data_IF_451216469494
#
_entry.id   IF_451216469494
#
_cell.length_a   1.000
_cell.length_b   1.000
_cell.length_c   1.000
_cell.angle_alpha   90.00
_cell.angle_beta   90.00
_cell.angle_gamma   90.00
#
_symmetry.space_group_name_H-M   'P 1'
#
loop_
_entity.id
_entity.type
_entity.pdbx_description
1 polymer ?
#
# COMPACT_ATOMS: atom_id res chain seq x y z
N UNK A 1 -14.60 4.81 -0.67
CA UNK A 1 -15.08 5.36 -2.54
C UNK A 1 -15.13 6.53 -2.69
N UNK A 2 -16.13 7.06 -1.55
CA UNK A 2 -16.26 9.00 -1.71
C UNK A 2 -15.31 9.34 -1.78
N UNK A 3 -14.34 9.28 -0.89
CA UNK A 3 -13.54 10.26 -0.79
C UNK A 3 -12.51 10.12 -2.25
N UNK A 4 -12.61 8.57 -2.79
CA UNK A 4 -11.39 9.02 -4.23
C UNK A 4 -12.07 9.51 -4.93
N UNK A 5 -13.57 9.46 -5.18
CA UNK A 5 -14.47 10.10 -6.24
C UNK A 5 -14.50 11.74 -5.88
N UNK A 6 -14.36 11.73 -4.38
CA UNK A 6 -14.43 13.44 -4.91
C UNK A 6 -12.94 14.42 -4.53
N UNK A 7 -11.38 13.43 -4.27
CA UNK A 7 -10.65 13.67 -4.98
C UNK A 7 -10.50 13.76 -6.41
N UNK A 8 -10.56 12.80 -7.10
CA UNK A 8 -11.13 13.17 -8.13
C UNK A 8 -11.95 14.60 -9.07
N UNK A 9 -13.06 14.98 -8.10
CA UNK A 9 -13.49 15.91 -9.00
C UNK A 9 -12.97 16.97 -8.40
N UNK A 10 -12.20 17.45 -7.27
CA UNK A 10 -11.59 18.34 -6.80
C UNK A 10 -10.36 19.05 -7.04
N UNK A 11 -9.69 17.52 -7.17
CA UNK A 11 -7.98 17.69 -7.49
C UNK A 11 -7.40 17.33 -9.06
N UNK A 12 -8.85 17.27 -10.04
CA UNK A 12 -8.18 16.27 -10.83
C UNK A 12 -6.72 16.80 -11.88
N UNK A 13 -6.81 18.12 -11.97
CA UNK A 13 -5.72 18.92 -12.42
C UNK A 13 -4.48 18.83 -11.31
N UNK A 14 -5.08 19.19 -10.24
CA UNK A 14 -3.38 19.28 -9.44
C UNK A 14 -3.01 17.75 -9.86
N UNK A 15 -3.46 16.63 -9.73
CA UNK A 15 -2.77 15.20 -10.29
C UNK A 15 -2.22 15.01 -11.41
N UNK A 16 -2.76 16.09 -12.14
CA UNK A 16 -1.62 15.51 -13.31
C UNK A 16 -0.58 16.30 -13.31
N UNK A 17 0.14 16.85 -12.68
CA UNK A 17 1.29 18.00 -12.25
C UNK A 17 2.32 17.00 -11.82
N UNK A 18 1.96 15.78 -11.33
CA UNK A 18 2.70 14.60 -10.86
C UNK A 18 2.93 13.62 -11.89
N UNK A 19 4.12 12.97 -11.34
CA UNK A 19 4.81 11.74 -12.28
C UNK A 19 4.22 10.30 -12.09
N UNK A 20 3.75 10.26 -10.83
CA UNK A 20 3.09 9.27 -10.11
C UNK A 20 2.04 9.81 -8.99
N UNK A 21 0.90 9.06 -9.00
CA UNK A 21 0.28 9.34 -7.82
C UNK A 21 0.23 8.08 -6.75
N UNK A 22 0.57 8.36 -5.31
CA UNK A 22 0.20 7.03 -4.50
C UNK A 22 -0.66 7.51 -3.28
N UNK A 23 -1.54 6.51 -3.60
CA UNK A 23 -3.01 6.65 -3.02
C UNK A 23 -2.42 5.58 -1.57
N UNK A 24 -2.72 6.42 -0.34
CA UNK A 24 -2.20 5.32 1.01
C UNK A 24 -3.35 5.52 2.00
N UNK A 25 -3.44 4.55 2.94
CA UNK A 25 -4.15 5.04 4.19
C UNK A 25 -3.39 5.47 5.26
N UNK A 26 -3.99 6.87 5.88
CA UNK A 26 -3.28 7.19 7.30
C UNK A 26 -2.80 6.19 8.59
N UNK A 27 -3.24 5.31 8.21
CA UNK A 27 -2.77 3.65 9.72
C UNK A 27 -2.18 2.71 9.30
N UNK A 28 -1.29 3.40 7.55
CA UNK A 28 -0.09 2.61 7.30
C UNK A 28 1.18 3.67 7.98
N UNK A 29 1.94 2.18 8.74
CA UNK A 29 3.68 2.13 9.34
C UNK A 29 4.31 2.03 8.15
N UNK A 30 5.43 2.53 7.78
CA UNK A 30 5.87 1.99 6.86
C UNK A 30 7.45 1.82 7.63
N UNK A 31 8.01 0.73 7.17
CA UNK A 31 8.93 0.24 8.13
C UNK A 31 10.37 0.44 7.24
N UNK A 32 10.44 0.71 5.45
CA UNK A 32 11.72 1.30 4.83
C UNK A 32 11.27 2.27 3.84
N UNK A 33 11.71 3.06 2.81
CA UNK A 33 11.48 3.94 1.90
C UNK A 33 10.16 3.33 0.92
N UNK A 34 9.44 3.46 0.69
CA UNK A 34 8.31 3.49 -0.88
C UNK A 34 9.35 2.94 -2.00
N UNK A 35 9.11 1.61 -2.49
CA UNK A 35 9.60 1.67 -3.64
C UNK A 35 9.51 2.82 -4.92
N UNK A 36 10.83 3.10 -5.74
CA UNK A 36 11.04 3.76 -6.58
C UNK A 36 10.18 3.15 -7.61
N UNK A 37 8.82 3.58 -7.87
CA UNK A 37 8.20 2.80 -9.21
C UNK A 37 7.68 3.86 -9.63
N UNK A 38 7.32 4.07 -11.11
CA UNK A 38 6.43 4.48 -12.43
C UNK A 38 6.07 3.83 -12.95
N UNK A 39 4.68 3.89 -12.49
CA UNK A 39 3.62 2.48 -13.68
C UNK A 39 3.19 3.22 -15.03
N UNK A 40 2.93 2.29 -16.14
CA UNK A 40 2.82 3.05 -16.96
C UNK A 40 1.55 2.94 -17.11
N UNK A 41 1.02 4.10 -17.94
CA UNK A 41 -0.83 4.81 -18.10
C UNK A 41 -1.19 3.30 -18.96
N UNK A 42 -2.44 3.08 -17.83
CA UNK A 42 -3.38 1.63 -17.95
C UNK A 42 -2.81 0.81 -17.10
N UNK A 43 -2.21 1.10 -16.05
CA UNK A 43 -1.20 0.17 -14.94
C UNK A 43 -1.53 1.12 -13.39
N UNK A 44 -2.19 0.22 -12.48
CA UNK A 44 -2.13 0.59 -11.02
C UNK A 44 -1.22 -0.47 -10.55
N UNK A 45 -0.36 -0.66 -9.59
CA UNK A 45 0.12 -1.50 -8.59
C UNK A 45 -0.31 -1.58 -7.67
N UNK A 46 -0.42 -2.23 -6.72
CA UNK A 46 -1.03 -2.72 -5.79
C UNK A 46 -0.40 -3.63 -4.80
N UNK A 47 -0.38 -3.49 -3.26
CA UNK A 47 0.55 -3.96 -2.57
C UNK A 47 0.25 -4.83 -2.55
N UNK A 48 1.53 -6.36 -2.43
CA UNK A 48 1.27 -7.78 -1.97
C UNK A 48 0.28 -7.58 -0.53
N UNK A 49 -0.29 -8.80 0.00
CA UNK A 49 -1.16 -9.20 1.02
C UNK A 49 -2.34 -9.87 0.74
N UNK A 50 -3.31 -10.02 1.59
CA UNK A 50 -4.90 -10.17 1.75
C UNK A 50 -5.09 -9.27 0.62
N UNK A 51 -6.46 -10.31 0.01
CA UNK A 51 -7.20 -9.82 -1.21
C UNK A 51 -8.58 -10.20 -1.36
N UNK A 52 -9.08 -10.66 0.18
CA UNK A 52 -10.05 -10.96 0.08
C UNK A 52 -11.64 -11.01 -1.25
N UNK A 53 -10.74 -11.80 -2.02
CA UNK A 53 -11.30 -12.55 -3.39
C UNK A 53 -11.20 -10.86 -4.31
N UNK A 54 -10.56 -9.89 -4.03
CA UNK A 54 -11.15 -8.35 -5.09
C UNK A 54 -9.26 -7.85 -5.23
N UNK A 55 -9.10 -6.72 -5.04
CA UNK A 55 -7.86 -5.79 -5.09
C UNK A 55 -8.13 -4.84 -3.45
N UNK A 56 -6.87 -5.46 -3.03
CA UNK A 56 -6.76 -4.44 -1.67
C UNK A 56 -6.79 -3.27 -2.06
N UNK A 57 -7.98 -2.10 -1.25
CA UNK A 57 -8.26 -0.94 -1.40
C UNK A 57 -7.06 -0.41 -1.07
N UNK A 58 -5.97 -0.38 0.05
CA UNK A 58 -5.11 0.04 1.49
C UNK A 58 -4.04 1.12 0.72
N UNK A 59 -3.32 0.45 -0.58
CA UNK A 59 -2.40 1.04 -1.61
C UNK A 59 -2.21 1.03 -2.88
N UNK A 60 -2.21 2.09 -3.74
CA UNK A 60 -2.05 1.76 -4.84
C UNK A 60 -1.18 2.97 -5.23
N UNK A 61 -0.46 2.25 -6.69
CA UNK A 61 0.64 3.37 -7.26
C UNK A 61 -0.21 3.56 -8.84
N UNK A 62 -0.16 4.66 -9.04
CA UNK A 62 -0.85 4.58 -10.65
C UNK A 62 -0.27 6.23 -11.16
N UNK A 63 -0.27 6.12 -12.82
CA UNK A 63 -0.27 6.84 -13.37
C UNK A 63 -0.96 8.09 -13.80
N UNK A 64 -0.77 9.62 -13.44
CA UNK A 64 -2.19 10.47 -13.68
C UNK A 64 -2.66 10.43 -15.04
N UNK A 65 -2.25 9.76 -15.89
CA UNK A 65 -3.00 9.39 -17.02
C UNK A 65 -3.90 8.13 -16.85
N UNK A 66 -4.36 7.14 -15.33
CA UNK A 66 -5.06 6.31 -15.25
C UNK A 66 -5.79 6.47 -13.99
N UNK A 67 -5.89 8.22 -13.54
CA UNK A 67 -6.51 8.27 -12.18
C UNK A 67 -8.10 8.12 -12.48
N UNK A 68 -8.91 8.45 -13.81
CA UNK A 68 -9.83 8.33 -13.75
C UNK A 68 -10.22 7.07 -13.48
N UNK A 69 -9.80 6.00 -14.12
CA UNK A 69 -10.19 4.22 -13.52
C UNK A 69 -10.07 4.00 -12.13
N UNK A 70 -8.32 4.56 -11.74
CA UNK A 70 -7.90 4.13 -10.42
C UNK A 70 -8.88 4.67 -9.37
N UNK A 71 -9.61 5.86 -9.51
CA UNK A 71 -10.27 6.76 -8.47
C UNK A 71 -11.79 6.53 -8.31
N UNK A 72 -12.26 6.33 -9.65
CA UNK A 72 -13.55 6.63 -10.40
C UNK A 72 -14.13 5.13 -10.33
N UNK A 73 -14.14 4.28 -9.43
CA UNK A 73 -14.87 2.83 -9.28
C UNK A 73 -16.05 3.20 -8.21
N UNK A 74 -16.77 4.34 -7.54
CA UNK A 74 -17.47 5.03 -7.24
C UNK A 74 -18.61 4.91 -8.59
N UNK A 75 -18.62 5.42 -9.53
CA UNK A 75 -20.04 5.08 -10.59
C UNK A 75 -19.80 4.12 -11.02
N UNK A 76 -18.72 3.21 -11.05
CA UNK A 76 -19.03 1.78 -11.52
C UNK A 76 -20.03 1.21 -10.09
N UNK A 77 -19.55 1.16 -9.44
CA UNK A 77 -20.58 1.13 -7.94
C UNK A 77 -21.86 1.12 -7.96
N UNK A 78 -22.02 2.00 -8.17
CA UNK A 78 -23.46 2.71 -8.42
C UNK A 78 -24.24 2.09 -9.83
N UNK A 79 -23.82 2.13 -10.68
CA UNK A 79 -24.17 1.01 -11.88
C UNK A 79 -24.39 -0.11 -11.81
N UNK A 80 -23.32 -0.75 -10.97
CA UNK A 80 -23.81 -2.04 -10.45
C UNK A 80 -23.79 -2.85 -8.49
N UNK A 81 -24.80 -2.08 -8.22
CA UNK A 81 -24.65 -2.34 -6.65
C UNK A 81 -24.67 -3.68 -6.05
N UNK A 82 -24.73 -4.68 -6.83
CA UNK A 82 -25.36 -6.14 -6.37
C UNK A 82 -24.03 -7.11 -7.15
N UNK A 83 -22.99 -6.62 -7.86
CA UNK A 83 -21.86 -7.29 -8.58
C UNK A 83 -20.58 -7.35 -7.52
N UNK A 84 -20.24 -6.82 -6.60
CA UNK A 84 -19.68 -7.05 -5.53
C UNK A 84 -20.66 -7.15 -4.54
N UNK A 85 -19.65 -7.83 -3.49
CA UNK A 85 -19.69 -8.29 -2.42
C UNK A 85 -19.06 -7.71 -0.71
N UNK A 86 -17.48 -7.15 -1.80
CA UNK A 86 -16.99 -6.30 -0.55
C UNK A 86 -16.54 -5.26 -1.47
N UNK A 87 -15.65 -3.97 -0.61
CA UNK A 87 -15.25 -2.97 -1.49
C UNK A 87 -13.71 -3.77 -2.62
N UNK A 88 -13.03 -4.57 -1.98
CA UNK A 88 -11.87 -5.06 -2.82
C UNK A 88 -12.10 -6.04 -4.19
N UNK A 89 -13.61 -6.66 -3.65
CA UNK A 89 -14.47 -7.01 -5.16
C UNK A 89 -14.83 -5.98 -5.93
N UNK A 90 -15.63 -4.75 -5.92
CA UNK A 90 -15.63 -3.97 -6.36
C UNK A 90 -14.53 -3.10 -7.19
N UNK A 91 -13.43 -2.92 -6.54
CA UNK A 91 -12.20 -2.66 -7.12
C UNK A 91 -12.26 -3.45 -8.43
N UNK A 92 -12.05 -4.48 -8.09
CA UNK A 92 -11.37 -5.40 -9.07
C UNK A 92 -12.40 -5.50 -10.27
N UNK A 93 -13.63 -5.94 -10.39
CA UNK A 93 -14.68 -6.02 -11.26
C UNK A 93 -14.60 -4.78 -11.77
N UNK A 94 -14.57 -3.74 -11.43
CA UNK A 94 -14.33 -1.92 -11.71
C UNK A 94 -12.72 -2.05 -12.67
N UNK A 95 -12.20 -2.31 -12.06
CA UNK A 95 -10.56 -1.98 -13.16
C UNK A 95 -10.75 -2.89 -14.68
N UNK A 96 -11.09 -4.40 -13.91
CA UNK A 96 -11.51 -5.10 -15.47
C UNK A 96 -12.28 -4.58 -16.66
N UNK A 97 -13.01 -4.29 -15.95
CA UNK A 97 -14.23 -3.40 -16.89
C UNK A 97 -13.65 -2.14 -17.23
N UNK A 98 -12.79 -1.81 -16.89
CA UNK A 98 -12.30 -0.35 -17.35
C UNK A 98 -10.89 -0.14 -17.69
N UNK A 99 -10.38 -2.04 -18.04
CA UNK A 99 -9.11 -2.22 -18.62
C UNK A 99 -7.44 -1.88 -18.13
N UNK A 100 -8.05 -1.42 -17.18
CA UNK A 100 -6.47 -1.50 -15.78
C UNK A 100 -5.93 -2.97 -16.10
N UNK A 101 -4.57 -2.38 -16.20
CA UNK A 101 -3.61 -3.53 -15.95
C UNK A 101 -3.55 -3.28 -14.14
N UNK A 102 -3.34 -4.52 -13.35
CA UNK A 102 -3.24 -4.60 -12.27
C UNK A 102 -1.92 -5.49 -11.69
N UNK A 103 -0.70 -4.95 -11.31
CA UNK A 103 0.66 -5.46 -11.17
C UNK A 103 1.05 -5.40 -9.87
N UNK A 104 1.62 -6.34 -9.34
CA UNK A 104 2.13 -7.00 -7.40
C UNK A 104 3.12 -5.33 -7.39
N UNK A 105 2.92 -4.91 -6.09
CA UNK A 105 4.10 -3.93 -5.63
C UNK A 105 4.80 -4.54 -4.46
N UNK A 106 5.70 -4.46 -3.89
CA UNK A 106 6.29 -5.16 -2.99
C UNK A 106 6.12 -4.16 -1.85
N UNK A 107 5.68 -4.44 -1.07
CA UNK A 107 5.46 -4.00 0.62
C UNK A 107 6.16 -3.87 1.24
N UNK A 108 6.24 -2.29 1.76
CA UNK A 108 7.35 -1.49 2.49
C UNK A 108 6.56 -1.33 3.84
N UNK A 109 4.75 -1.56 3.76
CA UNK A 109 4.34 -0.78 4.91
C UNK A 109 3.38 -1.61 5.51
N UNK A 110 2.64 -1.57 6.71
CA UNK A 110 1.99 -2.30 7.59
C UNK A 110 0.35 -1.77 8.38
N UNK A 111 -0.30 -2.09 8.37
CA UNK A 111 -1.73 -1.38 9.27
C UNK A 111 -1.49 -1.76 10.62
N UNK A 112 -1.95 -0.58 11.04
CA UNK A 112 -1.28 -0.38 12.33
C UNK A 112 -2.67 0.32 13.57
N UNK A 113 -3.07 0.12 14.77
CA UNK A 113 -4.06 0.53 15.22
C UNK A 113 -3.56 1.16 16.98
N UNK A 114 -4.25 2.11 17.20
CA UNK A 114 -3.89 2.30 18.54
C UNK A 114 -4.32 1.42 19.25
N UNK A 115 -3.29 1.10 20.72
CA UNK A 115 -3.44 0.25 21.95
C UNK A 115 -4.80 0.53 22.03
N UNK A 116 -5.94 -0.80 22.29
CA UNK A 116 -6.99 -0.28 23.49
C UNK A 116 -7.96 -0.39 21.54
N UNK A 117 -8.01 0.17 19.96
CA UNK A 117 -8.71 0.05 19.46
C UNK A 117 -9.57 -1.23 19.22
N UNK A 118 -10.82 -1.32 19.49
CA UNK A 118 -12.03 -2.26 18.95
C UNK A 118 -12.23 -2.01 17.69
N UNK A 119 -11.35 -2.61 16.80
CA UNK A 119 -11.45 -3.10 15.63
C UNK A 119 -12.47 -4.38 15.71
N UNK A 120 -13.63 -4.56 14.63
CA UNK A 120 -14.16 -5.25 15.26
C UNK A 120 -13.87 -7.18 14.50
N UNK A 121 -12.75 -7.54 14.59
CA UNK A 121 -11.78 -8.33 13.85
C UNK A 121 -10.81 -8.60 14.78
N UNK A 122 -10.35 -9.11 15.86
CA UNK A 122 -9.14 -9.51 16.23
C UNK A 122 -8.15 -8.24 17.58
N UNK A 123 -8.31 -8.96 18.38
CA UNK A 123 -7.02 -8.29 19.58
C UNK A 123 -5.69 -8.30 18.68
N UNK A 124 -5.92 -7.02 18.76
CA UNK A 124 -4.58 -6.25 17.96
C UNK A 124 -3.15 -7.71 18.77
N UNK A 125 -2.58 -7.91 18.16
CA UNK A 125 -1.76 -8.85 19.17
C UNK A 125 -0.66 -7.98 19.20
N UNK A 126 0.27 -7.73 20.88
CA UNK A 126 0.77 -6.82 20.90
C UNK A 126 2.07 -7.41 20.27
N UNK A 127 2.49 -6.23 19.65
CA UNK A 127 4.32 -7.05 18.72
C UNK A 127 5.49 -6.71 19.60
N UNK A 128 4.98 -8.25 20.78
CA UNK A 128 6.09 -8.30 21.70
C UNK A 128 7.45 -8.38 21.15
N UNK A 129 7.65 -8.79 19.65
CA UNK A 129 8.53 -9.36 18.99
C UNK A 129 9.27 -8.93 17.85
N UNK A 130 8.79 -7.86 17.42
CA UNK A 130 9.29 -6.91 15.85
C UNK A 130 9.19 -5.58 16.37
N UNK A 131 11.01 -5.79 16.02
CA UNK A 131 11.69 -5.94 15.15
C UNK A 131 13.00 -5.56 15.24
N UNK A 132 14.00 -6.61 15.29
CA UNK A 132 15.72 -6.57 15.38
C UNK A 132 15.91 -6.07 14.37
N UNK A 133 16.19 -4.78 13.85
CA UNK A 133 17.38 -4.23 12.52
C UNK A 133 18.00 -4.89 12.09
N UNK A 134 18.81 -4.40 10.53
CA UNK A 134 19.86 -4.99 10.61
C UNK A 134 21.19 -4.84 10.92
N UNK A 135 21.32 -3.65 11.46
CA UNK A 135 22.16 -2.89 12.53
C UNK A 135 22.35 -3.32 14.02
N UNK A 136 21.11 -4.34 14.53
CA UNK A 136 21.62 -4.48 15.62
C UNK A 136 20.64 -3.86 16.90
N UNK A 137 20.15 -2.50 16.57
CA UNK A 137 19.41 -1.96 17.24
C UNK A 137 17.61 -1.63 17.21
N UNK A 138 16.75 -1.88 17.95
CA UNK A 138 15.60 -2.25 18.14
C UNK A 138 14.68 -0.78 17.60
N UNK A 139 14.01 -0.90 16.34
CA UNK A 139 13.02 0.39 15.78
C UNK A 139 11.94 -1.06 16.66
N UNK A 140 11.57 -0.44 17.60
CA UNK A 140 10.26 -1.63 18.46
C UNK A 140 9.12 -0.19 17.87
N UNK A 141 8.23 -1.08 17.30
CA UNK A 141 6.94 -0.26 17.31
C UNK A 141 6.87 0.36 18.21
N UNK A 142 6.30 1.62 18.21
CA UNK A 142 5.69 2.85 19.22
C UNK A 142 4.46 1.55 20.35
N UNK A 143 5.18 1.83 21.31
CA UNK A 143 4.30 0.77 22.46
C UNK A 143 2.43 0.81 22.40
N UNK A 144 2.96 2.12 22.10
CA UNK A 144 1.09 1.99 21.56
C UNK A 144 0.68 1.80 20.69
N UNK A 145 1.13 1.02 19.69
CA UNK A 145 0.65 0.72 18.48
C UNK A 145 0.75 -0.93 18.51
N UNK A 146 -0.40 -1.02 17.85
CA UNK A 146 -0.22 -3.00 17.40
C UNK A 146 -0.58 -3.34 15.88
N UNK A 147 -0.17 -4.13 15.55
CA UNK A 147 -0.17 -4.92 14.05
C UNK A 147 -1.54 -5.08 13.82
N UNK A 148 -2.61 -4.57 13.15
CA UNK A 148 -3.34 -5.55 12.60
C UNK A 148 -4.01 -6.74 11.70
N UNK A 149 -2.48 -6.73 11.03
CA UNK A 149 -2.12 -7.72 9.98
C UNK A 149 -1.15 -8.53 9.74
N UNK A 150 -0.92 -9.44 10.63
CA UNK A 150 0.93 -10.30 10.82
C UNK A 150 1.34 -10.38 9.29
N UNK A 151 0.49 -10.97 8.38
CA UNK A 151 1.44 -11.02 6.93
C UNK A 151 1.23 -9.99 6.35
N UNK A 152 0.95 -8.38 6.82
CA UNK A 152 1.29 -7.61 5.99
C UNK A 152 2.70 -7.32 6.43
N UNK A 153 2.89 -7.51 8.05
CA UNK A 153 3.88 -7.45 8.42
C UNK A 153 5.44 -8.30 7.77
N UNK A 154 4.96 -9.54 7.93
CA UNK A 154 6.06 -10.26 7.32
C UNK A 154 6.29 -10.00 5.88
N UNK A 155 5.57 -9.84 4.86
CA UNK A 155 5.81 -9.12 3.92
C UNK A 155 6.84 -8.17 3.77
N UNK A 156 6.03 -7.05 4.79
CA UNK A 156 7.59 -5.81 4.76
C UNK A 156 8.68 -5.89 5.11
N UNK A 157 8.77 -6.97 6.59
CA UNK A 157 10.09 -7.09 6.69
C UNK A 157 10.89 -7.74 5.53
N UNK A 158 10.23 -9.26 4.98
CA UNK A 158 10.81 -9.10 3.50
C UNK A 158 11.63 -8.68 2.71
N UNK A 159 10.87 -7.46 2.35
CA UNK A 159 11.41 -6.85 1.45
C UNK A 159 12.48 -5.58 1.75
N UNK A 160 11.81 -4.88 2.75
CA UNK A 160 12.85 -3.74 3.73
C UNK A 160 14.12 -4.46 3.89
N UNK A 161 14.68 -6.02 4.15
CA UNK A 161 15.87 -6.68 4.90
C UNK A 161 16.24 -6.52 3.03
N UNK A 162 15.62 -7.08 1.96
CA UNK A 162 16.81 -7.08 0.96
C UNK A 162 16.65 -5.37 0.42
N UNK A 163 15.78 -4.26 0.61
CA UNK A 163 16.27 -3.25 0.46
C UNK A 163 17.51 -2.71 0.95
N UNK A 164 17.23 -2.82 2.34
CA UNK A 164 18.17 -2.80 3.42
C UNK A 164 19.93 -3.00 3.06
N UNK A 165 20.07 -4.41 2.56
CA UNK A 165 21.09 -4.92 1.90
C UNK A 165 21.94 -4.41 0.59
N UNK A 166 20.98 -3.83 0.28
CA UNK A 166 21.28 -3.30 -1.18
C UNK A 166 21.89 -1.49 -0.81
N UNK A 167 21.95 -0.92 0.62
CA UNK A 167 22.41 0.06 1.33
C UNK A 167 23.62 0.29 1.60
N UNK A 168 24.09 -1.16 1.89
CA UNK A 168 25.46 -1.85 2.63
C UNK A 168 26.16 -2.48 1.24
N UNK A 169 26.56 -2.25 -0.24
CA UNK A 169 27.04 -2.97 -0.88
C UNK A 169 27.62 -2.34 -1.94
N UNK A 170 27.72 -0.88 -1.83
CA UNK A 170 28.38 0.17 -2.57
C UNK A 170 29.76 1.01 -1.81
N UNK A 171 30.36 -0.05 -1.08
CA UNK A 171 31.49 0.69 -0.47
C UNK A 171 32.77 0.07 -1.12
N UNK A 172 33.09 0.37 -1.98
CA UNK A 172 34.18 -0.15 -3.01
C UNK A 172 35.30 0.42 -2.00
N UNK A 173 36.58 -0.46 -2.12
CA UNK A 173 37.32 -0.53 -1.69
C UNK A 173 38.18 0.72 -2.27
N UNK A 174 38.13 1.82 -0.90
CA UNK A 174 39.40 3.03 -1.25
C UNK A 174 40.44 2.11 -0.92
N UNK A 175 41.47 1.54 -2.37
CA UNK A 175 42.71 1.78 -1.91
C UNK A 175 43.12 3.19 -1.70
N UNK A 176 44.15 2.73 -0.46
CA UNK A 176 44.77 4.18 0.02
C UNK A 176 46.19 3.73 0.06
N UNK A 177 47.04 4.09 -0.26
CA UNK A 177 48.49 3.76 -0.60
C UNK A 177 48.96 2.69 -1.81
#
# INVERSE_FOLDING_TARGET
FTLRYWLLQTAAATLDMYNRIVLTRTDHLYLCDHPNVFPRPGTVLVARGERYGGWTDRHHVFHPRTKNQALGVLPWLLRNPRKAKNPEMAIKLAWRELGVRVEPLPRCMLTVSAKGDSTRWWSAETPSKLCKRVDGSPRLLPTQLAVKYPIELDLALRYCRRSAYHRCGAGGPHRRS
#
